data_IF_177505413360
#
_entry.id   IF_177505413360
#
_cell.length_a   1.000
_cell.length_b   1.000
_cell.length_c   1.000
_cell.angle_alpha   90.00
_cell.angle_beta   90.00
_cell.angle_gamma   90.00
#
_symmetry.space_group_name_H-M   'P 1'
#
loop_
_entity.id
_entity.type
_entity.pdbx_description
1 polymer ?
#
# COMPACT_ATOMS: atom_id res chain seq x y z
N UNK A 1 -15.64 -10.65 -7.92
CA UNK A 1 -14.70 -8.99 -8.06
C UNK A 1 -15.59 -9.53 -9.63
N UNK A 2 -15.19 -9.48 -11.00
CA UNK A 2 -15.46 -9.12 -11.83
C UNK A 2 -17.43 -8.47 -12.27
N UNK A 3 -18.35 -9.05 -11.72
CA UNK A 3 -19.22 -8.62 -11.71
C UNK A 3 -19.69 -7.59 -10.68
N UNK A 4 -19.01 -7.01 -9.87
CA UNK A 4 -19.13 -6.29 -8.69
C UNK A 4 -18.51 -5.17 -8.33
N UNK A 5 -17.09 -4.96 -8.77
CA UNK A 5 -16.20 -4.01 -8.91
C UNK A 5 -15.74 -3.66 -10.48
N UNK A 6 -15.51 -2.42 -10.45
CA UNK A 6 -14.76 -1.41 -11.83
C UNK A 6 -13.18 -1.84 -11.80
N UNK A 7 -12.88 -1.70 -10.60
CA UNK A 7 -11.63 -1.71 -10.74
C UNK A 7 -11.03 -3.03 -9.31
N UNK A 8 -9.94 -3.54 -9.40
CA UNK A 8 -9.33 -4.12 -8.91
C UNK A 8 -7.62 -3.88 -8.13
N UNK A 9 -7.83 -3.13 -6.75
CA UNK A 9 -6.45 -2.77 -6.14
C UNK A 9 -6.12 -4.27 -5.46
N UNK A 10 -4.73 -3.95 -5.26
CA UNK A 10 -3.83 -4.92 -4.68
C UNK A 10 -2.66 -4.40 -4.45
N UNK A 11 -3.02 -4.16 -2.65
CA UNK A 11 -2.47 -3.79 -1.32
C UNK A 11 -0.77 -4.25 -1.38
N UNK A 12 -0.09 -5.10 -2.43
CA UNK A 12 1.45 -5.46 -2.19
C UNK A 12 1.59 -6.97 -1.97
N UNK A 13 2.77 -7.47 -1.80
CA UNK A 13 3.13 -8.57 -1.90
C UNK A 13 2.25 -9.93 -2.62
N UNK A 14 2.39 -9.22 -3.72
CA UNK A 14 2.36 -10.29 -4.73
C UNK A 14 2.90 -11.81 -4.74
N UNK A 15 4.32 -11.84 -4.18
CA UNK A 15 4.88 -12.78 -4.16
C UNK A 15 5.54 -13.22 -3.18
N UNK A 16 5.90 -13.85 -2.61
CA UNK A 16 6.65 -14.34 -1.38
C UNK A 16 8.43 -14.01 -1.22
N UNK A 17 8.91 -14.32 -2.39
CA UNK A 17 10.45 -13.89 -2.68
C UNK A 17 10.60 -12.88 -3.47
N UNK A 18 9.78 -12.30 -3.82
CA UNK A 18 10.02 -11.43 -4.92
C UNK A 18 10.51 -12.14 -6.35
N UNK A 19 10.35 -12.98 -6.58
CA UNK A 19 10.96 -13.45 -8.22
C UNK A 19 9.74 -13.89 -9.02
N UNK A 20 10.41 -13.39 -10.59
CA UNK A 20 9.30 -13.69 -11.23
C UNK A 20 8.63 -14.56 -11.99
N UNK A 21 9.22 -15.61 -11.39
CA UNK A 21 8.77 -17.15 -11.37
C UNK A 21 7.72 -17.06 -10.29
N UNK A 22 7.32 -16.48 -9.11
CA UNK A 22 5.81 -16.69 -8.56
C UNK A 22 5.27 -15.32 -9.12
N UNK A 23 5.56 -14.40 -9.94
CA UNK A 23 4.38 -13.13 -10.35
C UNK A 23 3.64 -14.29 -11.69
N UNK A 24 4.33 -15.00 -12.40
CA UNK A 24 3.41 -15.37 -13.84
C UNK A 24 2.17 -16.25 -13.59
N UNK A 25 2.21 -17.09 -12.33
CA UNK A 25 1.14 -17.21 -12.25
C UNK A 25 -0.10 -16.55 -11.79
N UNK A 26 0.57 -15.54 -10.97
CA UNK A 26 -0.49 -14.52 -10.50
C UNK A 26 -0.95 -13.83 -11.55
N UNK A 27 -0.26 -13.25 -12.17
CA UNK A 27 -0.30 -12.63 -13.47
C UNK A 27 -1.68 -13.06 -14.11
N UNK A 28 -1.17 -14.42 -14.75
CA UNK A 28 -2.12 -15.08 -15.49
C UNK A 28 -3.69 -15.53 -14.70
N UNK A 29 -3.53 -15.76 -14.01
CA UNK A 29 -4.93 -15.36 -12.77
C UNK A 29 -5.42 -14.05 -13.12
N UNK A 30 -4.87 -12.94 -12.99
CA UNK A 30 -5.61 -11.32 -12.49
C UNK A 30 -5.71 -10.99 -13.58
N UNK A 31 -5.03 -11.74 -15.38
CA UNK A 31 -5.29 -10.97 -16.71
C UNK A 31 -7.20 -11.49 -17.09
N UNK A 32 -7.45 -12.79 -16.23
CA UNK A 32 -8.75 -13.11 -16.73
C UNK A 32 -10.07 -12.80 -16.04
N UNK A 33 -9.58 -11.65 -14.83
CA UNK A 33 -10.75 -10.68 -14.30
C UNK A 33 -11.21 -9.85 -15.38
N UNK A 34 -10.21 -9.73 -16.17
CA UNK A 34 -10.95 -8.39 -17.46
C UNK A 34 -11.23 -7.24 -17.02
N UNK A 35 -11.17 -6.77 -15.69
CA UNK A 35 -11.09 -5.54 -15.47
C UNK A 35 -9.52 -4.19 -15.20
N UNK A 36 -9.81 -3.75 -15.10
CA UNK A 36 -8.50 -3.01 -14.85
C UNK A 36 -7.53 -2.75 -13.34
N UNK A 37 -6.73 -3.17 -13.36
CA UNK A 37 -5.82 -3.72 -12.00
C UNK A 37 -4.66 -2.51 -11.59
N UNK A 38 -4.93 -1.89 -10.32
CA UNK A 38 -4.26 -1.21 -9.89
C UNK A 38 -2.97 -2.20 -8.61
N UNK A 39 -2.10 -2.05 -8.49
CA UNK A 39 -1.14 -2.40 -7.50
C UNK A 39 -0.65 -1.88 -6.75
N UNK A 40 -0.06 -1.68 -5.81
CA UNK A 40 1.63 -1.22 -5.58
C UNK A 40 2.46 -2.82 -4.97
N UNK A 41 4.10 -2.49 -4.89
CA UNK A 41 4.67 -3.53 -4.27
C UNK A 41 4.63 -3.85 -2.63
N UNK A 42 5.05 -4.92 -2.28
CA UNK A 42 5.24 -5.64 -0.67
C UNK A 42 6.03 -5.45 -0.37
N UNK A 43 7.14 -5.50 0.42
CA UNK A 43 8.02 -5.92 0.99
C UNK A 43 8.50 -7.17 0.36
N UNK A 44 7.92 -8.32 0.49
CA UNK A 44 8.06 -9.38 0.23
C UNK A 44 8.46 -9.60 -1.10
N UNK A 45 7.75 -8.91 -1.98
CA UNK A 45 8.35 -7.91 -3.99
C UNK A 45 9.82 -7.51 -4.02
N UNK A 46 10.37 -7.06 -2.97
CA UNK A 46 11.77 -6.70 -2.55
C UNK A 46 12.39 -7.76 -2.43
N UNK A 47 12.47 -8.39 -2.09
CA UNK A 47 13.04 -9.74 -1.11
C UNK A 47 14.56 -10.41 -2.13
N UNK A 48 14.05 -10.59 -3.31
CA UNK A 48 15.30 -11.09 -4.06
C UNK A 48 15.84 -9.94 -4.90
N UNK A 49 15.37 -8.53 -4.80
CA UNK A 49 16.33 -6.93 -5.36
C UNK A 49 15.63 -7.05 -6.88
N UNK A 50 14.46 -7.69 -7.58
CA UNK A 50 14.05 -7.96 -8.72
C UNK A 50 12.69 -7.25 -8.91
N UNK A 51 12.38 -6.58 -8.41
CA UNK A 51 11.33 -5.47 -7.94
C UNK A 51 11.01 -5.08 -9.67
N UNK A 52 11.94 -4.43 -10.05
CA UNK A 52 12.10 -3.60 -11.48
C UNK A 52 11.37 -4.64 -12.85
N UNK A 53 11.93 -6.41 -12.68
CA UNK A 53 11.41 -7.34 -13.35
C UNK A 53 10.01 -7.32 -13.19
N UNK A 54 9.20 -8.10 -12.10
CA UNK A 54 7.78 -7.62 -11.36
C UNK A 54 7.52 -6.60 -11.88
N UNK A 55 7.67 -5.54 -11.70
CA UNK A 55 7.09 -4.20 -12.54
C UNK A 55 6.49 -4.22 -13.93
N UNK A 56 7.89 -4.73 -14.23
CA UNK A 56 7.92 -4.54 -16.34
C UNK A 56 6.80 -6.01 -16.48
N UNK A 57 7.04 -6.80 -15.98
CA UNK A 57 5.59 -8.13 -16.05
C UNK A 57 4.47 -7.94 -15.92
N UNK A 58 4.45 -7.13 -14.71
CA UNK A 58 3.04 -6.57 -14.57
C UNK A 58 2.25 -5.56 -15.66
N UNK A 59 3.34 -4.80 -15.92
CA UNK A 59 3.16 -3.27 -16.83
C UNK A 59 2.94 -3.96 -18.27
N UNK A 60 3.54 -5.34 -18.60
CA UNK A 60 3.24 -5.72 -19.93
C UNK A 60 2.05 -6.32 -20.19
N UNK A 61 1.20 -6.71 -18.92
CA UNK A 61 -0.10 -7.34 -19.60
C UNK A 61 -1.48 -5.72 -19.06
N UNK A 62 -0.81 -4.94 -18.90
CA UNK A 62 -1.78 -3.56 -18.43
C UNK A 62 -2.29 -3.42 -16.97
N UNK A 63 -1.41 -4.59 -16.09
CA UNK A 63 -1.52 -3.87 -14.58
C UNK A 63 -0.99 -2.26 -14.08
N UNK A 64 -1.29 -1.36 -13.50
CA UNK A 64 -0.65 -0.20 -13.36
C UNK A 64 -0.27 -0.08 -11.71
N UNK A 65 1.35 -0.58 -11.97
CA UNK A 65 2.09 -0.91 -10.87
C UNK A 65 2.06 1.25 -10.23
N UNK A 66 1.52 1.38 -8.80
CA UNK A 66 2.16 2.33 -8.73
C UNK A 66 3.37 2.60 -7.21
N UNK A 67 4.33 3.62 -8.34
CA UNK A 67 5.00 3.80 -7.20
C UNK A 67 5.94 4.86 -6.91
N UNK A 68 5.16 5.96 -6.45
CA UNK A 68 5.41 7.37 -6.69
C UNK A 68 4.70 8.27 -7.91
N UNK A 69 3.70 7.29 -8.20
CA UNK A 69 2.71 7.95 -9.38
C UNK A 69 1.57 7.59 -9.07
N UNK A 70 0.69 8.71 -10.08
CA UNK A 70 -0.74 8.76 -9.89
C UNK A 70 -1.33 8.01 -11.38
N UNK A 71 -2.69 7.37 -11.02
CA UNK A 71 -3.12 7.06 -12.31
C UNK A 71 -4.38 7.77 -12.16
N UNK A 72 -5.57 7.79 -13.25
CA UNK A 72 -6.53 8.69 -12.91
C UNK A 72 -7.19 7.92 -14.27
N UNK A 73 -8.81 7.08 -13.70
CA UNK A 73 -9.75 6.61 -14.60
C UNK A 73 -11.06 7.21 -14.30
N UNK A 74 -12.04 7.13 -14.80
CA UNK A 74 -13.66 7.33 -15.35
C UNK A 74 -14.22 8.42 -13.23
N UNK A 75 -12.95 9.59 -13.21
CA UNK A 75 -13.65 10.69 -12.38
C UNK A 75 -12.59 10.07 -11.25
N UNK A 76 -12.06 9.16 -11.06
CA UNK A 76 -11.01 8.49 -9.70
C UNK A 76 -9.67 8.82 -9.99
N UNK A 77 -8.83 9.29 -9.64
CA UNK A 77 -7.86 9.27 -9.40
C UNK A 77 -6.91 8.42 -8.28
N UNK A 78 -5.97 7.51 -8.26
CA UNK A 78 -5.37 6.36 -7.68
C UNK A 78 -3.67 7.05 -7.65
N UNK A 79 -2.89 7.27 -6.22
CA UNK A 79 -2.09 7.56 -5.87
C UNK A 79 -1.34 6.62 -5.43
N UNK A 80 -0.30 5.59 -5.11
CA UNK A 80 0.30 5.17 -4.26
C UNK A 80 1.57 4.80 -4.52
N UNK A 81 2.62 4.37 -3.39
CA UNK A 81 3.43 4.13 -3.29
C UNK A 81 3.25 2.81 -2.36
N UNK A 82 4.75 1.69 -2.24
CA UNK A 82 4.73 0.74 -1.01
C UNK A 82 4.61 1.35 0.03
N UNK A 83 5.37 2.44 0.47
CA UNK A 83 5.77 3.16 1.65
C UNK A 83 6.49 2.62 2.41
N UNK A 84 7.05 2.89 4.01
CA UNK A 84 8.33 2.17 4.40
C UNK A 84 7.61 2.42 5.98
N UNK A 85 8.46 1.05 6.78
CA UNK A 85 8.66 1.81 8.07
C UNK A 85 9.25 2.77 8.86
N UNK A 86 8.64 2.88 10.14
CA UNK A 86 9.29 4.18 11.10
C UNK A 86 8.77 4.61 12.51
N UNK A 87 7.49 3.79 12.48
CA UNK A 87 6.68 3.97 13.42
C UNK A 87 5.75 5.06 13.41
N UNK A 88 4.73 5.22 14.20
CA UNK A 88 3.68 5.90 15.04
C UNK A 88 3.71 7.43 15.92
N UNK A 89 2.97 8.30 16.00
CA UNK A 89 3.08 9.57 16.29
C UNK A 89 4.25 9.91 17.19
N UNK A 90 4.20 9.92 18.64
CA UNK A 90 5.58 10.58 19.32
C UNK A 90 7.06 9.58 19.13
N UNK A 91 6.25 8.34 18.70
CA UNK A 91 7.18 7.25 18.68
C UNK A 91 7.52 7.19 17.81
N UNK A 92 7.80 8.12 16.65
CA UNK A 92 8.33 7.36 15.21
C UNK A 92 9.88 7.93 15.11
N UNK A 93 10.47 7.37 14.17
CA UNK A 93 12.22 7.22 14.34
C UNK A 93 12.35 8.37 13.90
N UNK A 94 13.49 9.04 14.25
CA UNK A 94 14.00 10.23 13.75
C UNK A 94 15.96 10.26 13.14
N UNK A 95 16.09 11.18 12.53
CA UNK A 95 17.66 10.92 11.45
C UNK A 95 18.50 11.19 12.35
N UNK A 96 18.04 10.57 13.71
CA UNK A 96 19.57 11.51 14.80
C UNK A 96 20.71 9.75 15.52
N UNK A 97 21.83 10.09 15.54
CA UNK A 97 22.45 9.26 15.49
C UNK A 97 23.67 8.17 14.42
N UNK A 98 23.89 6.96 14.25
CA UNK A 98 24.81 6.44 13.20
C UNK A 98 23.67 6.56 11.75
N UNK A 99 24.54 6.91 10.73
CA UNK A 99 24.30 7.07 9.37
C UNK A 99 23.59 6.03 8.63
N UNK A 100 23.84 4.61 9.16
CA UNK A 100 22.69 3.10 9.13
C UNK A 100 21.14 4.09 9.58
N UNK A 101 21.10 4.43 10.64
CA UNK A 101 20.01 4.50 11.37
C UNK A 101 19.54 5.83 10.46
N UNK A 102 20.20 6.96 9.94
CA UNK A 102 19.74 7.92 9.44
C UNK A 102 19.56 7.84 7.97
N UNK A 103 20.24 6.79 7.33
CA UNK A 103 19.47 6.08 5.85
C UNK A 103 18.41 5.74 6.05
N UNK A 104 17.86 4.97 7.26
CA UNK A 104 16.70 4.06 7.41
C UNK A 104 15.39 5.11 7.11
N UNK A 105 15.82 6.15 8.29
CA UNK A 105 14.52 7.25 8.43
C UNK A 105 14.80 8.47 7.30
N UNK A 106 15.34 8.10 6.36
CA UNK A 106 15.67 8.78 5.01
C UNK A 106 14.67 7.47 4.24
N UNK A 107 15.03 6.72 3.89
CA UNK A 107 13.90 5.93 3.11
C UNK A 107 12.56 5.76 3.43
N UNK A 108 12.17 6.48 4.62
CA UNK A 108 10.98 6.33 4.90
C UNK A 108 10.50 7.76 5.04
N UNK A 109 11.92 9.06 4.66
CA UNK A 109 11.03 9.88 3.98
C UNK A 109 10.68 10.03 2.92
N UNK A 110 11.90 9.56 1.82
CA UNK A 110 11.85 9.24 0.69
C UNK A 110 10.28 8.66 0.01
N UNK A 111 9.58 7.36 0.92
CA UNK A 111 8.78 7.03 0.11
C UNK A 111 7.65 8.35 0.78
N UNK A 112 7.39 8.77 2.15
CA UNK A 112 6.50 9.76 2.35
C UNK A 112 6.34 10.60 0.64
N UNK A 113 7.66 11.15 0.77
CA UNK A 113 7.34 12.37 -0.84
C UNK A 113 7.18 11.74 -2.31
N UNK A 114 7.30 10.03 -2.27
CA UNK A 114 7.04 9.77 -3.78
C UNK A 114 5.24 9.59 -3.27
N UNK A 115 4.60 9.48 -2.37
CA UNK A 115 3.18 9.90 -1.91
C UNK A 115 2.66 11.01 -2.94
N UNK A 116 3.87 11.95 -1.82
CA UNK A 116 3.01 13.53 -1.62
C UNK A 116 3.37 13.68 -3.41
N UNK A 117 3.79 13.36 -3.87
CA UNK A 117 4.07 14.00 -5.32
C UNK A 117 2.86 13.28 -6.42
N UNK A 118 3.12 11.95 -5.97
CA UNK A 118 1.94 10.79 -6.71
C UNK A 118 0.56 11.75 -6.44
N UNK A 119 -0.14 12.21 -5.38
CA UNK A 119 -1.18 12.90 -4.64
C UNK A 119 -1.13 14.35 -5.42
N UNK A 120 -0.01 15.02 -5.61
CA UNK A 120 -0.07 16.37 -5.73
C UNK A 120 -0.49 16.06 -7.65
N UNK A 121 -0.09 15.32 -8.39
CA UNK A 121 -0.47 15.16 -9.75
C UNK A 121 -1.75 14.79 -10.40
N UNK A 122 -2.98 14.39 -9.14
CA UNK A 122 -4.49 13.72 -9.12
C UNK A 122 -5.14 15.26 -9.35
N UNK A 123 -6.01 15.16 -10.63
CA UNK A 123 -6.84 16.43 -10.89
C UNK A 123 -8.37 15.68 -10.71
N UNK A 124 -8.53 14.29 -10.43
CA UNK A 124 -10.08 13.89 -10.86
C UNK A 124 -10.42 13.86 -9.31
N UNK A 125 -12.09 13.93 -9.36
CA UNK A 125 -12.41 14.68 -7.66
C UNK A 125 -12.50 13.65 -6.91
N UNK A 126 -12.19 12.34 -7.28
CA UNK A 126 -12.68 11.28 -6.02
C UNK A 126 -10.96 10.98 -5.97
N UNK A 127 -10.36 10.43 -5.15
CA UNK A 127 -8.48 10.28 -4.45
C UNK A 127 -8.87 9.23 -3.91
N UNK A 128 -8.46 8.10 -4.27
CA UNK A 128 -8.08 6.75 -3.75
C UNK A 128 -6.39 6.63 -3.73
N UNK A 129 -6.01 6.40 -2.35
CA UNK A 129 -4.73 6.23 -1.78
C UNK A 129 -4.26 4.68 -1.44
N UNK A 130 -3.23 3.99 -2.13
CA UNK A 130 -2.92 2.60 -2.16
C UNK A 130 -1.31 2.42 -1.34
N UNK A 131 -1.41 2.07 -0.40
CA UNK A 131 -0.40 1.44 0.35
C UNK A 131 0.05 0.23 0.75
N UNK A 132 1.17 -0.37 0.74
CA UNK A 132 1.75 -1.89 0.96
C UNK A 132 1.26 -1.76 3.21
N UNK A 133 2.32 -0.23 3.56
CA UNK A 133 2.51 -0.15 4.49
C UNK A 133 1.73 0.74 5.19
N UNK A 134 1.14 0.49 6.78
CA UNK A 134 0.38 1.41 6.92
C UNK A 134 0.50 2.67 7.18
N UNK A 135 -0.84 3.97 6.74
CA UNK A 135 -0.04 5.22 7.30
C UNK A 135 -0.57 5.53 8.70
N UNK A 136 -0.93 4.67 9.17
CA UNK A 136 -1.63 5.15 10.93
C UNK A 136 -1.12 4.08 12.13
N UNK A 137 -1.55 4.26 13.24
CA UNK A 137 -1.64 3.21 14.82
C UNK A 137 -2.45 2.32 14.44
N UNK A 138 -3.83 3.15 14.13
CA UNK A 138 -5.24 2.62 14.53
C UNK A 138 -5.03 0.57 13.32
N UNK A 139 -4.81 1.36 12.73
CA UNK A 139 -4.92 -0.09 11.60
C UNK A 139 -3.92 -0.83 12.02
N UNK A 140 -2.51 -0.91 13.01
CA UNK A 140 -1.85 -1.98 13.30
C UNK A 140 -2.32 -2.60 14.60
N UNK A 141 -3.29 -1.93 15.29
CA UNK A 141 -3.44 -2.56 16.84
C UNK A 141 -4.25 -3.62 16.47
N UNK A 142 -3.80 -4.64 17.12
CA UNK A 142 -3.74 -6.49 17.10
C UNK A 142 -2.60 -7.21 16.94
N UNK A 143 -1.24 -6.41 16.09
CA UNK A 143 0.05 -6.83 16.82
C UNK A 143 0.66 -7.12 17.41
N UNK A 144 1.34 -7.49 17.47
CA UNK A 144 2.53 -7.47 18.61
C UNK A 144 3.45 -6.23 18.66
N UNK A 145 2.82 -5.37 20.21
CA UNK A 145 3.26 -3.78 19.92
C UNK A 145 5.07 -3.68 19.47
N UNK A 146 6.02 -4.54 19.57
CA UNK A 146 7.36 -4.80 19.51
C UNK A 146 7.69 -4.56 18.09
N UNK A 147 6.44 -4.80 17.31
CA UNK A 147 6.52 -4.79 15.85
C UNK A 147 5.93 -3.69 15.26
N UNK A 148 4.95 -2.65 15.62
CA UNK A 148 4.35 -1.76 15.14
C UNK A 148 5.27 -0.98 14.74
N UNK A 149 6.70 -0.34 14.96
CA UNK A 149 7.44 0.21 14.07
C UNK A 149 7.91 -0.08 12.48
N UNK A 150 7.76 -1.39 12.47
CA UNK A 150 8.12 -1.87 10.95
C UNK A 150 6.69 -2.36 10.57
N UNK A 151 5.49 -1.65 10.87
CA UNK A 151 4.18 -2.03 10.16
C UNK A 151 4.34 -0.80 9.24
N UNK A 152 4.46 0.25 9.80
CA UNK A 152 4.12 1.61 8.76
C UNK A 152 5.27 2.90 9.54
N UNK A 153 4.40 4.23 8.90
CA UNK A 153 4.66 5.49 9.36
C UNK A 153 3.75 6.76 9.64
N UNK A 154 3.41 7.39 10.78
CA UNK A 154 2.91 8.06 10.22
C UNK A 154 3.23 9.50 9.46
N UNK A 155 4.33 9.26 8.85
CA UNK A 155 4.74 10.22 7.74
C UNK A 155 3.61 9.91 6.42
N UNK A 156 3.32 9.10 5.97
CA UNK A 156 2.53 8.71 5.16
C UNK A 156 1.21 9.22 5.77
N UNK A 157 0.32 8.82 6.83
CA UNK A 157 -0.70 9.82 7.26
C UNK A 157 -0.69 11.09 7.03
N UNK A 158 0.16 11.60 7.51
CA UNK A 158 -0.16 13.23 7.30
C UNK A 158 0.27 13.87 5.65
N UNK A 159 1.21 13.06 4.99
CA UNK A 159 0.67 13.29 3.91
C UNK A 159 -0.53 12.76 3.04
N UNK A 160 -1.33 12.14 3.52
CA UNK A 160 -2.44 11.78 3.06
C UNK A 160 -3.50 13.24 3.93
N UNK A 161 -3.26 13.64 4.94
CA UNK A 161 -4.01 14.52 5.78
C UNK A 161 -3.63 15.70 4.83
N UNK A 162 -2.13 15.73 4.48
CA UNK A 162 -2.36 17.10 4.05
C UNK A 162 -2.57 17.72 2.46
N UNK A 163 -3.19 16.45 1.52
CA UNK A 163 -3.63 16.46 0.30
C UNK A 163 -5.09 15.89 0.38
N UNK A 164 -5.75 15.29 1.44
CA UNK A 164 -6.89 14.68 1.00
C UNK A 164 -7.23 13.72 0.55
N UNK A 165 -8.00 12.49 0.59
CA UNK A 165 -8.45 11.29 0.33
C UNK A 165 -9.89 10.76 0.58
N UNK A 166 -10.53 10.59 -0.65
CA UNK A 166 -12.12 9.81 0.13
C UNK A 166 -11.87 8.14 0.30
N UNK A 167 -10.28 7.28 -0.02
CA UNK A 167 -10.59 5.97 -0.01
C UNK A 167 -9.21 5.64 0.26
N UNK A 168 -8.28 5.00 1.89
CA UNK A 168 -6.95 4.55 1.71
C UNK A 168 -7.60 3.05 1.98
N UNK A 169 -6.59 2.26 1.13
CA UNK A 169 -6.33 1.13 1.82
C UNK A 169 -4.99 0.79 1.57
N UNK A 170 -4.45 -0.52 2.59
CA UNK A 170 -3.34 -0.82 2.76
C UNK A 170 -3.04 -2.16 2.86
N UNK A 171 -2.39 -2.98 3.10
CA UNK A 171 -2.05 -4.16 3.31
C UNK A 171 -0.87 -4.18 4.92
N UNK A 172 -0.14 -5.78 4.48
CA UNK A 172 1.11 -5.72 5.59
C UNK A 172 0.94 -6.23 6.76
N UNK A 173 -0.25 -5.48 7.67
CA UNK A 173 -0.68 -5.67 9.49
C UNK A 173 -1.42 -7.03 9.42
N UNK A 174 -0.87 -8.18 9.34
CA UNK A 174 -1.85 -9.58 8.90
C UNK A 174 -2.67 -9.68 10.41
N UNK A 175 -2.12 -8.95 11.40
CA UNK A 175 -3.02 -9.42 12.96
C UNK A 175 -3.56 -8.19 13.61
N UNK A 176 -4.00 -6.90 12.60
CA UNK A 176 -4.01 -5.27 12.62
C UNK A 176 -5.83 -5.28 13.00
N UNK A 177 -5.82 -3.55 12.71
CA UNK A 177 -7.18 -3.62 12.81
C UNK A 177 -7.74 -3.55 11.64
N UNK A 178 -9.25 -3.73 10.92
CA UNK A 178 -9.45 -3.65 9.58
C UNK A 178 -9.63 -2.25 9.07
N UNK A 179 -10.57 -1.33 9.85
CA UNK A 179 -10.49 0.06 10.00
C UNK A 179 -9.77 0.97 10.75
N UNK A 180 -9.12 1.94 10.37
CA UNK A 180 -8.83 3.27 11.14
C UNK A 180 -9.25 4.85 10.66
N UNK A 181 -8.82 6.11 11.18
CA UNK A 181 -8.97 7.06 10.49
C UNK A 181 -7.55 7.65 11.24
N UNK A 182 -7.18 8.59 9.76
CA UNK A 182 -6.41 9.19 10.19
C UNK A 182 -6.18 10.61 11.07
N UNK A 183 -5.30 11.63 11.55
CA UNK A 183 -5.64 12.26 12.64
C UNK A 183 -6.66 13.62 11.74
N UNK A 184 -6.66 13.88 10.37
CA UNK A 184 -7.68 14.20 9.36
C UNK A 184 -9.15 14.30 9.43
N UNK A 185 -9.26 12.74 9.79
CA UNK A 185 -10.74 12.09 9.76
C UNK A 185 -11.12 11.71 8.29
N UNK A 186 -9.64 10.94 7.75
CA UNK A 186 -9.81 10.51 6.44
C UNK A 186 -9.79 9.00 6.67
N UNK A 187 -10.85 8.02 6.35
CA UNK A 187 -10.92 6.21 6.78
C UNK A 187 -9.72 5.31 5.97
N UNK A 188 -9.51 4.83 6.46
CA UNK A 188 -8.30 4.01 6.07
C UNK A 188 -8.33 2.22 6.46
N UNK A 189 -8.51 1.84 5.29
CA UNK A 189 -8.60 0.28 5.93
C UNK A 189 -8.01 -0.58 5.44
N UNK A 190 -7.34 -1.66 6.30
CA UNK A 190 -6.29 -2.95 5.98
C UNK A 190 -6.97 -3.76 5.38
N UNK A 191 -6.84 -4.09 3.87
CA UNK A 191 -6.98 -5.29 3.07
C UNK A 191 -5.99 -6.68 2.98
N UNK A 192 -5.23 -6.41 4.32
CA UNK A 192 -4.24 -7.68 4.31
C UNK A 192 -5.15 -9.27 4.55
N UNK A 193 -5.13 -10.05 3.42
CA UNK A 193 -6.00 -11.10 3.10
C UNK A 193 -5.93 -11.90 4.19
N UNK A 194 -4.82 -11.99 5.14
CA UNK A 194 -4.98 -12.70 6.15
C UNK A 194 -5.65 -12.26 7.45
N UNK A 195 -6.01 -11.43 7.43
CA UNK A 195 -7.09 -10.30 8.35
C UNK A 195 -8.28 -10.50 8.27
N UNK A 196 -8.57 -10.42 6.73
CA UNK A 196 -9.95 -10.73 6.55
C UNK A 196 -9.83 -11.79 6.44
N UNK A 197 -9.46 -13.37 6.35
CA UNK A 197 -9.83 -14.31 6.43
C UNK A 197 -10.01 -14.83 8.07
N UNK A 198 -9.22 -14.10 8.37
CA UNK A 198 -9.58 -14.17 10.44
C UNK A 198 -10.83 -14.27 10.52
N UNK A 199 -11.42 -12.44 9.75
CA UNK A 199 -12.99 -12.58 9.87
C UNK A 199 -13.89 -13.47 9.32
N UNK A 200 -13.45 -13.90 8.48
CA UNK A 200 -14.19 -14.61 7.07
C UNK A 200 -13.77 -15.52 6.65
N UNK A 201 -13.64 -16.29 6.84
CA UNK A 201 -11.90 -17.86 6.25
C UNK A 201 -12.64 -17.54 4.41
N UNK A 202 -13.92 -17.71 4.02
CA UNK A 202 -14.41 -17.38 2.53
C UNK A 202 -13.92 -16.20 1.79
N UNK A 203 -13.37 -15.12 2.91
CA UNK A 203 -13.30 -13.36 1.97
C UNK A 203 -11.96 -12.99 2.02
N UNK A 204 -11.17 -13.05 0.14
CA UNK A 204 -10.40 -12.48 -0.26
C UNK A 204 -10.02 -11.39 -0.35
N UNK A 205 -11.38 -10.61 -0.60
CA UNK A 205 -11.07 -9.07 -0.84
C UNK A 205 -12.44 -8.28 -0.35
N UNK A 206 -12.34 -6.98 -0.14
CA UNK A 206 -13.51 -5.93 0.18
C UNK A 206 -14.05 -5.12 -1.14
N UNK A 207 -15.36 -4.58 -0.97
CA UNK A 207 -15.51 -3.88 -2.12
C UNK A 207 -15.87 -2.36 -1.52
N UNK A 208 -15.77 -1.72 -1.87
CA UNK A 208 -15.70 -0.05 -1.23
C UNK A 208 -16.77 0.66 -2.44
#
# INVERSE_FOLDING_TARGET
>A
VRDQADVLIVAGDLTNFGKPEEMEPLINILVRLRIPIISVLGNHDYESGRESDLIQMMSSVGIKVLDGTGYERDGVGFAGTKGFIGGFGRGMLTAFGEPEVKAFVKASIDEALKLERAMAQLRAPKRVVVLHYSPIAATVVGEAPEIHAYLGSSRLGEVIDRNGADLVVHGHAHHGSLNGTTTGGIRVHNVAITLLQSQEPSVAYRIF
#
